data_IF_863271617046
#
_entry.id   IF_863271617046
#
_cell.length_a   1.000
_cell.length_b   1.000
_cell.length_c   1.000
_cell.angle_alpha   90.00
_cell.angle_beta   90.00
_cell.angle_gamma   90.00
#
_symmetry.space_group_name_H-M   'P 1'
#
loop_
_entity.id
_entity.type
_entity.pdbx_description
1 polymer ?
#
# COMPACT_ATOMS: atom_id res chain seq x y z
N UNK A 1 -6.58 -25.95 41.49
CA UNK A 1 -6.66 -25.30 40.12
C UNK A 1 -6.86 -23.79 40.00
N UNK A 2 -6.17 -22.96 40.02
CA UNK A 2 -6.14 -21.71 40.36
C UNK A 2 -4.71 -21.16 39.54
N UNK A 3 -3.63 -21.60 39.92
CA UNK A 3 -2.29 -21.66 39.07
C UNK A 3 -2.05 -21.90 37.30
N UNK A 4 -2.51 -23.05 37.14
CA UNK A 4 -2.78 -23.18 35.30
C UNK A 4 -3.92 -22.51 34.79
N UNK A 5 -4.39 -21.54 35.35
CA UNK A 5 -5.09 -20.64 34.66
C UNK A 5 -4.69 -19.70 34.31
N UNK A 6 -3.48 -18.97 35.22
CA UNK A 6 -2.21 -17.96 34.88
C UNK A 6 -1.46 -17.67 34.06
N UNK A 7 -1.12 -19.13 34.07
CA UNK A 7 0.21 -19.61 33.24
C UNK A 7 -0.13 -19.61 31.96
N UNK A 8 -1.32 -20.19 31.66
CA UNK A 8 -2.07 -20.01 30.09
C UNK A 8 -2.33 -18.93 29.70
N UNK A 9 -2.61 -17.85 30.05
CA UNK A 9 -3.08 -16.51 29.62
C UNK A 9 -1.70 -15.68 29.18
N UNK A 10 -0.30 -16.06 29.87
CA UNK A 10 0.52 -15.64 29.89
C UNK A 10 1.45 -15.66 28.21
N UNK A 11 0.95 -16.75 27.66
CA UNK A 11 1.42 -17.38 26.54
C UNK A 11 0.78 -16.64 25.48
N UNK A 12 0.19 -15.73 25.20
CA UNK A 12 -0.69 -14.95 24.36
C UNK A 12 -0.07 -13.52 23.51
N UNK A 13 1.05 -13.49 23.95
CA UNK A 13 1.42 -11.94 24.39
C UNK A 13 2.19 -11.62 23.42
N UNK A 14 3.11 -12.33 23.25
CA UNK A 14 3.81 -12.44 22.15
C UNK A 14 4.27 -12.47 20.72
N UNK A 15 2.27 -12.15 20.20
CA UNK A 15 2.45 -12.33 18.43
C UNK A 15 2.76 -10.74 18.04
N UNK A 16 4.23 -10.10 18.44
CA UNK A 16 4.75 -9.03 17.36
C UNK A 16 5.21 -9.50 16.18
N UNK A 17 3.71 -8.93 15.24
CA UNK A 17 4.02 -9.67 14.05
C UNK A 17 4.63 -8.43 13.04
N UNK A 18 6.04 -8.54 12.98
CA UNK A 18 6.90 -7.63 12.18
C UNK A 18 6.90 -7.75 10.95
N UNK A 19 5.72 -6.61 10.34
CA UNK A 19 5.80 -6.49 9.05
C UNK A 19 7.32 -5.50 8.50
N UNK A 20 7.70 -6.28 7.23
CA UNK A 20 8.79 -5.77 6.64
C UNK A 20 8.06 -4.50 5.23
N UNK A 21 9.23 -4.21 5.35
CA UNK A 21 9.30 -3.36 3.84
C UNK A 21 8.90 -4.94 2.32
N UNK A 22 8.11 -5.05 1.71
CA UNK A 22 8.69 -5.76 0.69
C UNK A 22 9.56 -5.45 -0.46
N UNK A 23 10.20 -5.70 -0.30
CA UNK A 23 11.33 -5.64 -1.14
C UNK A 23 12.14 -6.88 -2.31
N UNK A 24 12.72 -6.50 -3.47
CA UNK A 24 13.23 -7.66 -4.42
C UNK A 24 14.07 -8.47 -4.01
N UNK A 25 15.03 -7.90 -3.14
CA UNK A 25 16.10 -8.55 -1.97
C UNK A 25 15.07 -9.42 -1.70
N UNK A 26 13.95 -9.36 -0.48
CA UNK A 26 13.28 -10.21 0.44
C UNK A 26 12.42 -11.32 -0.59
N UNK A 27 12.08 -10.79 -1.58
CA UNK A 27 11.28 -11.81 -3.04
C UNK A 27 12.33 -12.73 -3.24
N UNK A 28 13.51 -12.63 -3.37
CA UNK A 28 14.57 -13.65 -3.80
C UNK A 28 14.89 -14.16 -2.71
N UNK A 29 15.58 -13.91 -1.79
CA UNK A 29 15.94 -14.56 -0.15
C UNK A 29 14.46 -15.60 -0.01
N UNK A 30 13.89 -15.59 0.03
CA UNK A 30 12.48 -16.21 0.14
C UNK A 30 11.82 -16.80 -1.32
N UNK A 31 12.64 -16.97 -2.12
CA UNK A 31 12.45 -17.92 -3.10
C UNK A 31 11.36 -17.58 -3.90
N UNK A 32 10.65 -16.04 -3.83
CA UNK A 32 8.88 -16.57 -3.72
C UNK A 32 8.86 -15.81 -5.66
N UNK A 33 7.33 -17.29 -5.82
CA UNK A 33 7.64 -16.44 -7.61
C UNK A 33 6.40 -15.16 -7.80
N UNK A 34 6.52 -14.97 -9.01
CA UNK A 34 5.06 -13.68 -8.96
C UNK A 34 3.70 -14.25 -8.70
N UNK A 35 3.61 -15.97 -8.64
CA UNK A 35 2.51 -16.29 -8.49
C UNK A 35 1.91 -16.58 -6.57
N UNK A 36 3.60 -16.73 -6.29
CA UNK A 36 3.58 -16.52 -4.10
C UNK A 36 2.93 -15.28 -3.53
N UNK A 37 3.76 -14.30 -4.50
CA UNK A 37 3.11 -12.66 -4.17
C UNK A 37 1.84 -12.61 -3.99
N UNK A 38 0.88 -13.09 -4.76
CA UNK A 38 -0.23 -12.80 -5.23
C UNK A 38 -0.89 -13.34 -4.14
N UNK A 39 -0.80 -14.40 -3.39
CA UNK A 39 -1.41 -14.95 -2.29
C UNK A 39 -0.33 -14.22 -0.86
N UNK A 40 -0.08 -13.14 -1.23
CA UNK A 40 0.70 -12.58 0.21
C UNK A 40 -0.43 -11.69 0.84
N UNK A 41 -0.42 -11.63 1.89
CA UNK A 41 -1.01 -10.56 2.85
C UNK A 41 -0.39 -9.59 2.95
N UNK A 42 -0.62 -7.96 2.26
CA UNK A 42 0.22 -6.92 2.19
C UNK A 42 -0.41 -5.72 2.64
N UNK A 43 0.08 -4.89 3.22
CA UNK A 43 0.13 -3.79 4.04
C UNK A 43 0.59 -2.23 3.03
N UNK A 44 -0.10 -1.34 3.54
CA UNK A 44 0.20 -0.01 2.96
C UNK A 44 1.12 0.43 4.26
N UNK A 45 2.26 1.64 4.19
CA UNK A 45 3.35 1.66 4.84
C UNK A 45 2.66 3.09 5.45
N UNK A 46 2.04 4.06 4.72
CA UNK A 46 1.58 5.08 5.05
C UNK A 46 0.13 5.52 4.67
N UNK A 47 -0.60 6.38 4.94
CA UNK A 47 -1.94 6.63 4.59
C UNK A 47 -1.74 7.36 2.88
N UNK A 48 -2.93 6.83 1.93
CA UNK A 48 -3.43 7.42 0.91
C UNK A 48 -4.33 8.03 0.97
N UNK A 49 -4.73 9.09 0.42
CA UNK A 49 -5.96 10.23 0.27
C UNK A 49 -6.30 10.17 -1.31
N UNK A 50 -7.55 9.42 -1.83
CA UNK A 50 -8.00 10.11 -3.02
C UNK A 50 -9.37 10.87 -2.99
N UNK A 51 -9.07 11.88 -3.42
CA UNK A 51 -9.70 13.09 -3.17
C UNK A 51 -10.92 13.71 -4.93
N UNK A 52 -12.13 13.24 -4.28
CA UNK A 52 -12.92 13.48 -5.89
C UNK A 52 -12.64 15.00 -6.57
N UNK A 53 -11.89 14.83 -7.58
CA UNK A 53 -12.27 16.75 -8.29
C UNK A 53 -13.61 17.47 -8.23
N UNK A 54 -12.80 18.61 -7.08
CA UNK A 54 -14.87 19.39 -7.23
C UNK A 54 -15.07 19.95 -8.21
N UNK A 55 -15.62 20.45 -8.94
CA UNK A 55 -16.06 21.48 -9.72
C UNK A 55 -16.72 22.55 -8.73
N UNK A 56 -16.02 23.31 -9.68
CA UNK A 56 -16.54 24.81 -8.59
C UNK A 56 -18.02 25.32 -9.11
N UNK A 57 -19.02 25.14 -8.32
CA UNK A 57 -20.03 25.69 -8.70
C UNK A 57 -20.32 27.35 -8.46
N UNK A 58 -20.03 27.87 -9.64
CA UNK A 58 -19.96 29.55 -9.51
C UNK A 58 -21.18 29.42 -9.58
N UNK A 59 -21.80 29.69 -8.14
CA UNK A 59 -23.59 30.73 -8.02
C UNK A 59 -22.84 32.02 -8.28
N UNK A 60 -23.46 32.83 -9.75
CA UNK A 60 -23.20 33.82 -10.15
C UNK A 60 -24.57 34.37 -9.19
N UNK A 61 -23.98 35.65 -8.65
CA UNK A 61 -24.71 36.25 -7.62
C UNK A 61 -25.18 37.53 -8.59
N UNK A 62 -26.74 37.57 -8.93
CA UNK A 62 -27.34 38.77 -9.09
C UNK A 62 -27.59 39.47 -8.24
N UNK A 63 -27.04 40.77 -8.22
CA UNK A 63 -26.75 42.09 -6.96
C UNK A 63 -27.69 42.46 -6.53
N UNK A 64 -28.92 42.34 -6.67
CA UNK A 64 -29.76 43.00 -6.19
C UNK A 64 -30.90 42.94 -4.87
N UNK A 65 -30.51 41.39 -4.09
CA UNK A 65 -31.38 41.11 -3.08
C UNK A 65 -30.42 41.13 -1.98
N UNK A 66 -30.27 42.26 -1.10
CA UNK A 66 -29.81 41.68 0.42
C UNK A 66 -29.95 40.62 1.00
N UNK A 67 -29.73 39.08 0.79
CA UNK A 67 -29.74 37.98 1.50
C UNK A 67 -28.09 37.90 1.70
N UNK A 68 -27.64 37.80 3.00
CA UNK A 68 -26.65 36.89 3.43
C UNK A 68 -27.16 35.33 3.60
N UNK A 69 -26.34 34.78 2.55
CA UNK A 69 -26.22 33.44 2.11
C UNK A 69 -25.13 32.70 2.56
N UNK A 70 -25.51 31.57 3.78
CA UNK A 70 -24.33 31.18 3.77
C UNK A 70 -23.77 30.01 3.19
N UNK A 71 -22.25 29.76 3.21
CA UNK A 71 -21.43 29.17 2.29
C UNK A 71 -21.76 27.80 2.74
N UNK A 72 -22.47 27.18 1.77
CA UNK A 72 -23.32 25.79 2.15
C UNK A 72 -22.07 24.38 1.97
N UNK A 73 -21.97 23.73 3.07
CA UNK A 73 -21.42 22.70 3.50
C UNK A 73 -20.63 21.85 2.12
N UNK A 74 -19.30 21.69 2.05
CA UNK A 74 -18.22 21.40 1.57
C UNK A 74 -18.70 19.76 1.44
N UNK A 75 -19.35 18.90 1.22
CA UNK A 75 -19.40 17.21 1.18
C UNK A 75 -18.39 16.92 -0.14
N UNK A 76 -16.71 16.80 0.60
CA UNK A 76 -15.72 15.96 -0.42
C UNK A 76 -15.53 14.82 -0.11
N UNK A 77 -15.71 14.34 -0.84
CA UNK A 77 -15.75 12.45 -1.45
C UNK A 77 -14.55 12.20 -1.16
N UNK A 78 -14.27 11.24 -0.56
CA UNK A 78 -13.01 10.59 0.35
C UNK A 78 -12.83 9.12 0.04
N UNK A 79 -11.43 8.54 -0.31
CA UNK A 79 -11.61 7.51 0.09
C UNK A 79 -9.57 7.75 0.89
N UNK A 80 -9.79 7.11 2.06
CA UNK A 80 -8.60 6.71 2.91
C UNK A 80 -8.43 5.22 2.94
N UNK A 81 -7.06 5.25 2.46
CA UNK A 81 -6.35 3.56 2.62
C UNK A 81 -5.17 4.50 3.91
N UNK A 82 -5.63 3.78 4.89
CA UNK A 82 -5.26 4.28 6.17
C UNK A 82 -3.79 3.34 6.53
N UNK A 83 -2.46 3.89 6.75
CA UNK A 83 -1.38 3.53 7.23
C UNK A 83 -1.61 1.87 7.70
N UNK A 84 -1.42 1.00 7.33
CA UNK A 84 -1.68 -0.82 7.70
C UNK A 84 -2.91 -1.09 7.24
N UNK A 85 -3.29 -0.61 6.12
CA UNK A 85 -4.65 -1.63 5.53
C UNK A 85 -4.35 -2.60 5.09
N UNK A 86 -5.01 -3.59 5.00
CA UNK A 86 -4.55 -4.70 4.43
C UNK A 86 -4.78 -4.93 3.15
N UNK A 87 -4.28 -4.64 1.97
CA UNK A 87 -4.60 -5.55 0.64
C UNK A 87 -3.78 -7.00 0.28
N UNK A 88 -4.36 -6.71 -1.30
CA UNK A 88 -3.83 -7.71 -1.88
C UNK A 88 -3.26 -7.93 -3.64
N UNK A 89 -2.03 -8.29 -4.10
CA UNK A 89 -2.40 -8.19 -5.24
C UNK A 89 -2.40 -8.99 -5.99
N UNK A 90 -3.32 -8.09 -6.93
CA UNK A 90 -3.95 -8.98 -8.12
C UNK A 90 -3.49 -9.40 -9.49
N UNK A 91 -2.50 -8.10 -9.58
CA UNK A 91 -1.26 -8.63 -10.57
C UNK A 91 -0.02 -8.31 -10.38
N UNK A 92 1.13 -9.23 -10.66
CA UNK A 92 2.55 -9.41 -10.12
C UNK A 92 2.86 -9.09 -11.37
N UNK A 93 4.67 -8.25 -11.54
CA UNK A 93 5.45 -8.25 -12.29
C UNK A 93 6.56 -8.00 -11.55
N UNK A 94 8.04 -8.67 -12.21
CA UNK A 94 9.37 -8.25 -11.33
C UNK A 94 9.46 -6.60 -10.39
N UNK A 95 9.01 -5.71 -11.12
CA UNK A 95 8.74 -4.22 -10.64
C UNK A 95 8.05 -3.47 -10.82
N UNK A 96 6.88 -4.22 -10.27
CA UNK A 96 5.27 -3.88 -10.39
C UNK A 96 4.43 -4.10 -9.74
N UNK A 97 3.43 -4.35 -8.89
CA UNK A 97 2.56 -4.56 -8.64
C UNK A 97 1.01 -3.98 -8.59
N UNK A 98 0.20 -4.47 -9.02
CA UNK A 98 -1.51 -3.86 -9.19
C UNK A 98 -2.38 -4.68 -7.74
N UNK A 99 -2.66 -3.48 -6.68
CA UNK A 99 -2.85 -3.70 -5.10
C UNK A 99 -4.38 -3.71 -5.10
N UNK A 100 -5.03 -4.13 -5.03
CA UNK A 100 -6.51 -4.33 -4.33
C UNK A 100 -6.52 -4.08 -3.28
N UNK A 101 -7.62 -3.22 -2.39
CA UNK A 101 -7.71 -3.02 -0.89
C UNK A 101 -8.96 -2.90 -0.75
N UNK A 102 -9.90 -3.42 -1.35
CA UNK A 102 -11.21 -3.86 -1.13
C UNK A 102 -12.10 -5.28 -2.07
N UNK A 103 -12.38 -4.25 -3.19
CA UNK A 103 -12.52 -4.93 -4.21
C UNK A 103 -11.65 -5.55 -5.36
N UNK A 104 -11.74 -6.80 -6.06
CA UNK A 104 -11.21 -6.78 -7.31
C UNK A 104 -11.56 -6.52 -8.48
N UNK A 105 -11.04 -5.25 -9.09
CA UNK A 105 -11.34 -4.40 -9.85
C UNK A 105 -10.54 -3.22 -10.27
N UNK A 106 -10.79 -2.99 -8.77
CA UNK A 106 -10.04 -1.39 -8.31
C UNK A 106 -8.06 -1.60 -8.11
N UNK A 107 -7.44 -0.85 -8.81
CA UNK A 107 -6.11 -1.21 -8.13
C UNK A 107 -5.38 -0.06 -8.11
N UNK A 108 -4.73 0.21 -7.19
CA UNK A 108 -3.25 1.05 -7.57
C UNK A 108 -2.41 0.41 -7.82
N UNK A 109 -1.27 0.99 -7.98
CA UNK A 109 -0.03 0.46 -8.74
C UNK A 109 1.19 1.35 -7.54
N UNK A 110 2.01 -0.12 -7.60
CA UNK A 110 3.22 0.02 -6.95
C UNK A 110 4.59 -0.29 -7.63
N UNK A 111 5.40 0.45 -8.01
CA UNK A 111 6.86 -0.20 -8.40
C UNK A 111 7.73 -0.23 -7.59
N UNK A 112 8.89 -1.02 -8.00
CA UNK A 112 9.97 -0.87 -7.88
C UNK A 112 10.96 -1.25 -8.41
N UNK A 113 12.18 -0.09 -8.29
CA UNK A 113 13.71 -0.18 -9.07
C UNK A 113 13.95 -1.59 -9.24
N UNK A 114 14.12 -2.26 -10.93
CA UNK A 114 14.86 -3.15 -11.69
C UNK A 114 16.13 -3.50 -11.05
N UNK A 115 17.09 -2.95 -11.10
CA UNK A 115 17.93 -3.08 -10.60
C UNK A 115 18.66 -3.10 -9.40
N UNK A 116 18.14 -2.49 -7.68
CA UNK A 116 18.14 -2.03 -7.03
C UNK A 116 17.66 -3.09 -5.81
N UNK A 117 18.06 -4.37 -5.50
CA UNK A 117 17.36 -5.00 -4.36
C UNK A 117 16.46 -4.76 -3.38
N UNK A 118 17.37 -3.45 -2.85
CA UNK A 118 16.83 -3.07 -1.47
C UNK A 118 15.68 -2.20 -2.04
N UNK A 119 15.38 -1.73 -3.33
CA UNK A 119 13.89 -0.80 -3.66
C UNK A 119 12.40 -1.20 -2.95
N UNK A 120 12.03 -0.37 -2.54
CA UNK A 120 10.60 -1.02 -2.07
C UNK A 120 9.86 -0.94 -3.02
N UNK A 121 8.37 -1.56 -3.29
CA UNK A 121 7.39 -1.10 -3.82
C UNK A 121 6.67 0.03 -3.71
N UNK A 122 6.74 1.27 -3.72
CA UNK A 122 6.48 2.37 -3.46
C UNK A 122 4.91 2.84 -4.76
N UNK A 123 4.01 3.09 -4.10
CA UNK A 123 2.68 3.46 -4.72
C UNK A 123 3.38 5.00 -6.04
N UNK A 124 2.92 4.64 -6.98
CA UNK A 124 2.67 5.34 -8.09
C UNK A 124 1.31 5.54 -8.96
N UNK A 125 1.06 7.32 -8.60
CA UNK A 125 -0.13 7.16 -9.13
C UNK A 125 -0.20 7.50 -10.42
N UNK A 126 -1.29 7.26 -11.64
CA UNK A 126 -1.18 7.04 -12.59
C UNK A 126 -0.88 8.76 -13.44
N UNK A 127 -1.38 9.44 -12.94
CA UNK A 127 -0.65 11.06 -13.15
C UNK A 127 0.72 11.54 -12.36
N UNK A 128 1.61 11.64 -12.07
CA UNK A 128 2.42 12.55 -11.28
C UNK A 128 2.41 13.96 -11.01
N UNK A 129 2.22 14.81 -10.51
CA UNK A 129 2.24 16.47 -10.63
C UNK A 129 3.83 16.35 -10.34
N UNK A 130 4.45 17.35 -11.04
CA UNK A 130 5.74 17.47 -11.11
C UNK A 130 5.92 18.92 -10.67
N UNK A 131 5.12 19.60 -10.15
CA UNK A 131 4.86 20.40 -9.54
C UNK A 131 4.40 20.98 -8.05
N UNK A 132 4.12 21.34 -7.52
CA UNK A 132 3.28 21.26 -6.12
C UNK A 132 2.12 22.58 -6.52
N UNK A 133 1.48 21.89 -7.26
CA UNK A 133 0.14 22.31 -7.03
C UNK A 133 -0.64 22.24 -6.19
N UNK A 134 -0.32 23.07 -4.95
CA UNK A 134 -0.98 23.30 -3.74
C UNK A 134 -2.10 24.14 -3.89
N UNK A 135 -3.11 23.13 -4.13
CA UNK A 135 -4.81 23.23 -4.22
C UNK A 135 -4.62 23.57 -2.79
N UNK A 136 -5.23 25.18 -2.69
CA UNK A 136 -5.88 25.89 -1.67
C UNK A 136 -6.94 25.05 -1.25
N UNK A 137 -6.88 24.12 -0.31
CA UNK A 137 -7.88 23.83 0.68
C UNK A 137 -8.45 24.12 1.79
N UNK A 138 -9.36 24.69 2.43
CA UNK A 138 -10.30 25.31 3.37
C UNK A 138 -9.37 24.75 4.45
N UNK A 139 -8.60 25.75 5.23
CA UNK A 139 -8.07 25.23 6.77
C UNK A 139 -8.48 24.59 7.80
N UNK A 140 -10.16 24.50 7.95
CA UNK A 140 -11.16 23.65 8.54
C UNK A 140 -11.22 22.39 8.04
N UNK A 141 -10.69 22.05 6.75
CA UNK A 141 -10.98 20.46 6.23
C UNK A 141 -10.08 19.85 6.97
N UNK A 142 -9.10 19.70 8.07
CA UNK A 142 -8.87 18.90 8.63
C UNK A 142 -7.15 18.09 8.49
N UNK A 143 -7.05 18.43 6.69
CA UNK A 143 -6.11 18.02 6.11
C UNK A 143 -5.21 18.86 5.17
N UNK A 144 -4.57 19.94 6.33
CA UNK A 144 -3.85 20.95 5.80
C UNK A 144 -2.32 20.29 5.75
N UNK A 145 -2.14 19.32 6.19
CA UNK A 145 -0.57 18.86 6.13
C UNK A 145 -0.46 17.91 4.61
N UNK A 146 -1.64 17.55 4.34
CA UNK A 146 -1.42 16.73 3.05
C UNK A 146 -1.39 17.20 2.00
N UNK A 147 -0.42 16.56 1.26
CA UNK A 147 0.39 17.00 -0.06
C UNK A 147 0.14 16.08 -1.15
N UNK A 148 -0.53 17.15 -2.29
CA UNK A 148 -1.11 16.35 -3.59
C UNK A 148 0.25 16.08 -4.18
N UNK A 149 0.06 14.79 -4.45
CA UNK A 149 1.18 14.09 -5.45
C UNK A 149 1.18 13.63 -7.06
N UNK A 150 -0.38 13.75 -7.12
CA UNK A 150 -0.79 13.10 -8.76
C UNK A 150 -2.33 13.22 -8.61
N UNK A 151 -2.55 12.55 -9.85
CA UNK A 151 -4.05 11.85 -10.13
C UNK A 151 -4.15 10.39 -10.26
N UNK A 152 -5.29 9.62 -9.49
CA UNK A 152 -5.52 8.12 -9.77
C UNK A 152 -6.95 8.34 -10.25
N UNK A 153 -7.01 7.30 -11.40
CA UNK A 153 -8.58 6.65 -11.63
C UNK A 153 -8.73 5.45 -10.93
N UNK A 154 -9.79 5.74 -10.15
CA UNK A 154 -9.92 4.68 -8.98
C UNK A 154 -11.61 4.10 -9.04
N UNK A 155 -12.30 3.22 -9.14
CA UNK A 155 -13.42 2.87 -9.26
C UNK A 155 -14.27 4.04 -10.75
N UNK A 156 -13.45 3.79 -11.93
CA UNK A 156 -13.57 4.40 -13.08
C UNK A 156 -14.04 6.52 -12.78
N UNK A 157 -13.73 6.93 -11.50
CA UNK A 157 -13.86 8.12 -11.04
C UNK A 157 -12.06 8.65 -11.04
N UNK A 158 -11.36 9.86 -11.55
CA UNK A 158 -10.41 10.57 -11.58
C UNK A 158 -10.69 11.16 -10.16
N UNK A 159 -9.01 10.87 -9.53
CA UNK A 159 -9.14 11.57 -7.97
C UNK A 159 -7.80 12.27 -7.69
N UNK A 160 -7.85 13.22 -6.97
CA UNK A 160 -6.76 13.73 -6.64
C UNK A 160 -5.89 12.93 -5.51
N UNK A 161 -4.94 12.50 -6.16
CA UNK A 161 -4.00 11.63 -4.45
C UNK A 161 -3.18 12.69 -4.09
N UNK A 162 -3.25 12.69 -2.44
CA UNK A 162 -3.05 12.97 -1.39
C UNK A 162 -2.27 12.07 -0.49
N UNK A 163 -0.98 12.38 0.08
CA UNK A 163 -0.29 11.35 1.15
C UNK A 163 0.16 12.73 2.16
N UNK A 164 0.93 12.28 3.39
CA UNK A 164 0.88 12.93 4.92
C UNK A 164 2.56 13.13 4.80
N UNK A 165 3.15 11.81 5.02
CA UNK A 165 4.70 12.58 5.30
C UNK A 165 5.68 11.94 4.28
N UNK A 166 5.42 10.64 3.55
CA UNK A 166 6.47 9.81 2.95
C UNK A 166 5.58 9.28 1.61
N UNK A 167 6.26 8.80 0.72
CA UNK A 167 5.41 7.98 -0.61
C UNK A 167 5.21 6.46 0.34
N UNK A 168 3.77 6.27 0.12
CA UNK A 168 3.25 5.07 0.76
C UNK A 168 4.39 3.70 0.18
N UNK A 169 4.31 2.44 0.68
CA UNK A 169 5.50 1.56 0.29
C UNK A 169 4.66 0.27 0.76
N UNK A 170 4.56 -0.60 0.07
CA UNK A 170 4.10 -2.40 0.66
C UNK A 170 5.03 -2.58 2.02
N UNK A 171 4.00 -3.50 2.67
CA UNK A 171 4.71 -3.97 3.25
C UNK A 171 4.25 -5.57 3.47
N UNK A 172 5.36 -6.32 3.89
CA UNK A 172 4.50 -7.90 4.58
C UNK A 172 4.40 -8.65 5.64
N UNK A 173 4.01 -9.41 6.16
CA UNK A 173 4.18 -9.89 7.74
C UNK A 173 5.44 -10.67 7.15
N UNK A 174 6.48 -10.96 8.39
CA UNK A 174 7.34 -12.08 7.96
C UNK A 174 7.13 -13.17 8.72
N UNK A 175 5.50 -13.46 9.23
CA UNK A 175 5.31 -14.72 9.26
C UNK A 175 4.56 -15.72 8.07
N UNK A 176 3.94 -14.36 7.32
CA UNK A 176 3.54 -14.79 6.11
C UNK A 176 4.50 -15.94 5.05
N UNK A 177 5.79 -14.88 4.81
CA UNK A 177 7.07 -15.61 4.29
C UNK A 177 7.32 -16.74 4.88
N UNK A 178 7.51 -17.15 6.04
CA UNK A 178 8.06 -18.61 6.59
C UNK A 178 7.33 -19.61 5.94
N UNK A 179 5.93 -19.55 5.55
CA UNK A 179 5.23 -20.32 4.92
C UNK A 179 6.13 -20.96 3.51
N UNK A 180 6.58 -20.39 2.92
CA UNK A 180 7.09 -20.21 1.42
C UNK A 180 8.50 -20.52 1.76
N UNK A 181 9.42 -20.98 2.73
CA UNK A 181 10.75 -21.32 3.34
C UNK A 181 10.89 -22.73 2.62
N UNK A 182 11.22 -23.29 1.13
CA UNK A 182 11.59 -23.69 0.55
C UNK A 182 12.61 -24.35 1.73
N UNK A 183 12.45 -25.82 2.29
CA UNK A 183 13.01 -26.71 3.57
C UNK A 183 14.37 -26.77 2.66
N UNK A 184 15.40 -25.75 2.73
CA UNK A 184 17.00 -25.80 2.84
C UNK A 184 17.71 -26.99 3.27
N UNK A 185 16.93 -27.91 3.77
CA UNK A 185 17.56 -29.35 4.32
C UNK A 185 18.49 -29.59 3.13
N UNK A 186 19.73 -29.14 3.68
CA UNK A 186 20.97 -29.86 2.69
C UNK A 186 21.02 -30.92 2.02
N UNK A 187 21.25 -30.81 0.88
CA UNK A 187 21.51 -31.89 -0.58
C UNK A 187 22.04 -32.43 0.25
N UNK A 188 22.63 -33.00 0.88
CA UNK A 188 23.75 -34.32 1.13
C UNK A 188 24.58 -34.70 -0.55
N UNK A 189 25.29 -34.34 -0.78
CA UNK A 189 25.75 -34.41 -1.94
C UNK A 189 26.55 -36.02 -2.64
N UNK A 190 26.07 -36.17 -3.70
CA UNK A 190 26.71 -37.20 -4.59
C UNK A 190 27.66 -36.49 -5.34
N UNK A 191 28.79 -36.56 -5.34
CA UNK A 191 29.86 -36.28 -6.45
C UNK A 191 30.31 -37.29 -7.33
N UNK A 192 29.12 -37.34 -8.58
CA UNK A 192 29.27 -38.56 -9.72
C UNK A 192 30.88 -37.92 -10.41
N UNK A 193 32.05 -38.54 -9.60
CA UNK A 193 33.25 -38.78 -10.33
C UNK A 193 34.19 -39.92 -10.11
N UNK A 194 32.97 -41.10 -9.69
CA UNK A 194 33.54 -42.52 -9.88
C UNK A 194 32.69 -43.67 -10.14
N UNK A 195 32.36 -43.16 -11.57
CA UNK A 195 31.85 -44.39 -12.67
C UNK A 195 32.76 -44.15 -14.01
N UNK A 196 33.71 -44.28 -13.54
CA UNK A 196 34.59 -45.28 -14.32
C UNK A 196 35.87 -45.35 -13.83
N UNK A 197 35.76 -46.41 -13.88
CA UNK A 197 37.02 -47.24 -12.94
C UNK A 197 36.89 -48.49 -12.50
N UNK A 198 36.57 -49.29 -13.86
CA UNK A 198 36.97 -50.67 -13.89
C UNK A 198 35.93 -51.47 -14.87
#
# INVERSE_FOLDING_TARGET
MRIVTVIITALLIFGCSSRVPLTKGLIKDYGLSINDITKLQLYVSDDILLEKHQKKIDKNIDSTDYSLKKVEDYYVNQIVFAKETPCIAGSAAPDKLSVAFEHPGDYLIFVSNLHNERAFYYYKPDRRLLHDTVFSRPSDAGYGNWKTIGDETYSDTLYSVLIKNEMPFLMVDKSSLKNFILDARKVKGVRQSELNGK
#
